data_IF_168036301854
#
_entry.id   IF_168036301854
#
_cell.length_a   1.000
_cell.length_b   1.000
_cell.length_c   1.000
_cell.angle_alpha   90.00
_cell.angle_beta   90.00
_cell.angle_gamma   90.00
#
_symmetry.space_group_name_H-M   'P 1'
#
loop_
_entity.id
_entity.type
_entity.pdbx_description
1 polymer ?
#
# COMPACT_ATOMS: atom_id res chain seq x y z
N UNK A 1 4.00 -24.89 -21.65
CA UNK A 1 3.24 -24.53 -20.22
C UNK A 1 4.66 -24.42 -19.17
N UNK A 2 5.06 -23.25 -18.68
CA UNK A 2 5.58 -23.74 -17.81
C UNK A 2 5.31 -22.56 -16.39
N UNK A 3 5.61 -22.67 -14.93
CA UNK A 3 5.14 -22.11 -14.30
C UNK A 3 5.63 -21.76 -12.79
N UNK A 4 5.95 -20.61 -12.97
CA UNK A 4 6.77 -19.74 -11.76
C UNK A 4 6.05 -18.94 -10.35
N UNK A 5 6.50 -19.70 -9.62
CA UNK A 5 6.37 -18.78 -7.83
C UNK A 5 6.97 -17.01 -8.24
N UNK A 6 6.26 -16.12 -8.43
CA UNK A 6 7.02 -14.86 -8.75
C UNK A 6 6.69 -13.66 -7.37
N UNK A 7 7.44 -12.46 -7.26
CA UNK A 7 7.17 -11.28 -6.62
C UNK A 7 7.01 -11.63 -5.00
N UNK A 8 6.12 -11.44 -4.89
CA UNK A 8 6.17 -11.01 -3.41
C UNK A 8 6.30 -12.52 -2.48
N UNK A 9 5.67 -13.61 -2.89
CA UNK A 9 6.12 -14.89 -1.99
C UNK A 9 7.37 -14.88 -1.81
N UNK A 10 8.30 -15.04 -3.22
CA UNK A 10 9.97 -15.60 -3.24
C UNK A 10 10.37 -14.40 -2.87
N UNK A 11 10.34 -12.77 -2.44
CA UNK A 11 10.86 -12.22 -1.75
C UNK A 11 10.47 -12.20 -0.06
N UNK A 12 9.39 -12.77 0.25
CA UNK A 12 9.13 -12.60 1.64
C UNK A 12 9.57 -14.16 1.77
N UNK A 13 10.12 -15.23 1.29
CA UNK A 13 10.77 -16.22 1.67
C UNK A 13 12.32 -15.71 1.46
N UNK A 14 12.51 -15.05 0.39
CA UNK A 14 14.00 -15.14 1.33
C UNK A 14 14.21 -13.71 2.01
N UNK A 15 13.88 -13.27 2.21
CA UNK A 15 13.62 -12.31 3.86
C UNK A 15 13.18 -13.53 5.04
N UNK A 16 12.77 -14.49 5.20
CA UNK A 16 12.61 -15.52 6.15
C UNK A 16 11.15 -14.45 6.85
N UNK A 17 10.06 -14.24 6.34
CA UNK A 17 8.90 -13.85 6.19
C UNK A 17 8.39 -14.89 5.72
N UNK A 18 6.72 -14.95 7.07
CA UNK A 18 5.81 -15.48 6.81
C UNK A 18 4.69 -15.38 5.12
N UNK A 19 5.18 -16.41 4.05
CA UNK A 19 4.24 -16.11 2.93
C UNK A 19 3.00 -16.24 3.15
N UNK A 20 1.85 -14.87 2.64
CA UNK A 20 0.91 -15.11 2.93
C UNK A 20 0.05 -15.15 1.69
N UNK A 21 0.64 -14.32 0.81
CA UNK A 21 -0.18 -14.82 -0.62
C UNK A 21 0.74 -15.63 -1.31
N UNK A 22 0.46 -16.49 -2.60
CA UNK A 22 1.50 -16.49 -3.79
C UNK A 22 0.72 -16.27 -4.87
N UNK A 23 1.42 -15.71 -5.79
CA UNK A 23 1.01 -15.58 -6.90
C UNK A 23 2.16 -16.07 -8.03
N UNK A 24 1.77 -16.68 -8.99
CA UNK A 24 2.39 -17.31 -10.17
C UNK A 24 2.30 -16.31 -11.79
N UNK A 25 3.23 -16.95 -12.56
CA UNK A 25 3.30 -16.34 -13.88
C UNK A 25 3.60 -17.89 -14.49
N UNK A 26 2.86 -18.24 -15.43
CA UNK A 26 2.62 -19.46 -16.27
C UNK A 26 3.06 -18.40 -18.02
N UNK A 27 4.41 -18.90 -18.07
CA UNK A 27 4.68 -18.91 -19.69
C UNK A 27 4.74 -19.95 -20.96
N UNK A 28 4.38 -19.38 -21.80
CA UNK A 28 4.02 -20.51 -22.88
C UNK A 28 2.88 -21.01 -23.16
N UNK A 29 1.63 -20.39 -22.56
CA UNK A 29 0.08 -20.74 -22.38
C UNK A 29 -0.55 -20.10 -23.38
N UNK A 30 -1.54 -20.45 -23.36
CA UNK A 30 -3.06 -19.43 -23.97
C UNK A 30 -3.96 -19.27 -23.34
N UNK A 31 -5.12 -18.45 -22.82
CA UNK A 31 -6.29 -18.52 -21.91
C UNK A 31 -7.05 -19.52 -22.71
N UNK A 32 -6.96 -20.53 -23.52
CA UNK A 32 -7.96 -21.81 -24.03
C UNK A 32 -7.01 -23.09 -23.21
N UNK A 33 -5.69 -23.05 -22.98
CA UNK A 33 -5.60 -23.94 -22.09
C UNK A 33 -5.30 -23.84 -20.90
N UNK A 34 -5.20 -22.44 -20.14
CA UNK A 34 -5.62 -22.57 -19.41
C UNK A 34 -6.87 -22.74 -18.55
N UNK A 35 -8.00 -22.28 -19.46
CA UNK A 35 -9.46 -22.85 -18.85
C UNK A 35 -9.48 -24.48 -19.30
N UNK A 36 -9.02 -25.05 -20.45
CA UNK A 36 -8.65 -26.29 -20.40
C UNK A 36 -8.33 -27.33 -19.09
N UNK A 37 -7.49 -26.76 -18.39
CA UNK A 37 -6.85 -27.44 -17.43
C UNK A 37 -7.78 -26.99 -15.68
N UNK A 38 -9.26 -26.06 -16.23
CA UNK A 38 -9.91 -26.49 -15.25
C UNK A 38 -9.55 -24.95 -14.06
N UNK A 39 -8.93 -24.09 -14.99
CA UNK A 39 -8.66 -22.53 -13.91
C UNK A 39 -9.65 -21.70 -14.51
N UNK A 40 -9.80 -20.71 -13.89
CA UNK A 40 -11.46 -19.98 -13.85
C UNK A 40 -10.48 -18.55 -13.79
N UNK A 41 -11.12 -17.81 -15.27
CA UNK A 41 -10.58 -16.66 -15.71
C UNK A 41 -11.05 -15.49 -14.63
N UNK A 42 -10.42 -14.76 -13.71
CA UNK A 42 -10.96 -13.34 -13.64
C UNK A 42 -10.37 -12.41 -13.42
N UNK A 43 -11.09 -11.23 -14.18
CA UNK A 43 -10.93 -10.02 -14.59
C UNK A 43 -11.20 -9.77 -15.91
N UNK A 44 -11.57 -8.93 -16.47
CA UNK A 44 -11.71 -8.10 -18.18
C UNK A 44 -10.45 -8.21 -19.04
N UNK A 45 -9.39 -7.08 -18.75
CA UNK A 45 -8.50 -6.92 -19.12
C UNK A 45 -7.13 -7.08 -18.63
N UNK A 46 -7.29 -8.56 -17.77
CA UNK A 46 -5.81 -8.85 -17.79
C UNK A 46 -5.93 -10.31 -17.77
N UNK A 47 -5.15 -11.56 -18.26
CA UNK A 47 -5.49 -12.87 -18.38
C UNK A 47 -4.99 -13.36 -16.86
N UNK A 48 -6.07 -13.64 -16.08
CA UNK A 48 -5.37 -13.80 -14.47
C UNK A 48 -6.54 -15.05 -14.18
N UNK A 49 -6.10 -16.48 -13.71
CA UNK A 49 -6.64 -17.41 -13.86
C UNK A 49 -6.66 -17.57 -11.80
N UNK A 50 -7.21 -18.24 -11.81
CA UNK A 50 -7.73 -18.95 -10.21
C UNK A 50 -7.57 -20.43 -10.14
N UNK A 51 -6.63 -21.17 -9.43
CA UNK A 51 -6.33 -22.87 -9.38
C UNK A 51 -7.75 -22.95 -8.95
N UNK A 52 -8.00 -24.04 -9.57
CA UNK A 52 -9.49 -24.73 -9.21
C UNK A 52 -9.35 -25.45 -7.58
N UNK A 53 -8.22 -25.95 -7.32
CA UNK A 53 -8.30 -26.43 -6.13
C UNK A 53 -7.63 -25.36 -4.79
N UNK A 54 -6.61 -24.67 -5.08
CA UNK A 54 -6.15 -23.44 -4.16
C UNK A 54 -6.77 -22.36 -4.18
N UNK A 55 -7.45 -21.66 -5.38
CA UNK A 55 -7.73 -20.52 -5.43
C UNK A 55 -6.47 -20.03 -5.75
N UNK A 56 -5.26 -19.95 -5.71
CA UNK A 56 -4.15 -18.88 -5.55
C UNK A 56 -4.14 -18.71 -7.08
N UNK A 57 -3.80 -17.18 -7.63
CA UNK A 57 -4.18 -16.31 -8.80
C UNK A 57 -2.73 -16.91 -9.78
N UNK A 58 -2.82 -17.33 -10.84
CA UNK A 58 -2.07 -17.75 -11.96
C UNK A 58 -1.98 -16.48 -13.19
N UNK A 59 -0.93 -15.88 -13.27
CA UNK A 59 -1.36 -14.82 -14.45
C UNK A 59 -0.14 -15.42 -15.66
N UNK A 60 -0.64 -14.80 -16.85
CA UNK A 60 0.08 -15.39 -18.23
C UNK A 60 1.00 -13.98 -18.19
N UNK A 61 2.16 -14.42 -18.10
CA UNK A 61 3.47 -13.89 -18.81
C UNK A 61 3.13 -12.83 -19.74
N UNK A 62 2.74 -11.11 -19.54
CA UNK A 62 2.85 -10.08 -20.07
C UNK A 62 3.90 -8.87 -20.43
N UNK A 63 3.42 -8.54 -21.27
CA UNK A 63 4.54 -6.71 -21.61
C UNK A 63 2.86 -6.42 -21.46
N UNK A 64 3.50 -4.72 -20.83
CA UNK A 64 2.96 -3.82 -20.84
C UNK A 64 3.33 -2.54 -21.45
N UNK A 65 2.74 -1.87 -22.28
CA UNK A 65 3.13 -0.86 -23.16
C UNK A 65 2.00 -0.02 -23.22
N UNK A 66 2.65 1.55 -22.67
CA UNK A 66 1.82 2.45 -22.34
C UNK A 66 1.91 3.01 -23.66
N UNK A 67 0.19 3.37 -24.27
CA UNK A 67 -0.29 3.92 -25.58
C UNK A 67 -1.43 4.81 -25.63
N UNK A 68 -1.55 5.34 -24.08
CA UNK A 68 -2.40 6.09 -23.73
C UNK A 68 -2.15 7.19 -22.16
N UNK A 69 -3.01 8.36 -22.41
CA UNK A 69 -2.76 8.81 -20.44
C UNK A 69 -3.85 8.30 -19.72
N UNK A 70 -3.89 7.97 -19.10
CA UNK A 70 -4.17 7.25 -17.53
C UNK A 70 -3.95 5.79 -17.07
N UNK A 71 -4.99 5.36 -16.70
CA UNK A 71 -4.81 3.66 -16.28
C UNK A 71 -5.49 2.67 -17.26
N UNK A 72 -6.22 3.59 -18.42
CA UNK A 72 -6.87 2.21 -19.75
C UNK A 72 -5.80 3.12 -20.59
N UNK A 73 -4.91 3.36 -20.72
CA UNK A 73 -3.83 3.43 -21.82
C UNK A 73 -2.63 2.44 -21.78
N UNK A 74 -2.88 1.27 -21.28
CA UNK A 74 -2.00 -0.19 -21.50
C UNK A 74 -2.60 -0.72 -22.56
N UNK A 75 -1.48 -1.18 -23.48
CA UNK A 75 -1.78 -2.36 -24.02
C UNK A 75 -0.76 -3.39 -23.44
N UNK A 76 -1.67 -4.30 -23.28
CA UNK A 76 -1.18 -5.79 -22.75
C UNK A 76 -0.75 -6.92 -23.71
N UNK A 77 -0.06 -6.98 -24.16
CA UNK A 77 0.43 -8.44 -24.83
C UNK A 77 1.11 -9.33 -24.25
N UNK A 78 -0.07 -10.98 -23.91
CA UNK A 78 0.15 -12.00 -23.06
C UNK A 78 0.10 -13.00 -24.12
N UNK A 79 0.69 -12.97 -25.05
CA UNK A 79 1.06 -13.76 -25.93
C UNK A 79 1.55 -14.84 -25.71
N UNK A 80 1.72 -16.14 -26.46
CA UNK A 80 2.34 -17.54 -25.99
C UNK A 80 4.15 -17.38 -25.91
N UNK A 81 4.66 -16.63 -26.29
CA UNK A 81 5.77 -15.65 -27.03
C UNK A 81 6.26 -15.05 -26.14
N UNK A 82 5.58 -14.53 -24.88
CA UNK A 82 6.14 -13.68 -23.69
C UNK A 82 6.90 -14.58 -22.99
N UNK A 83 8.26 -13.97 -22.44
CA UNK A 83 9.23 -14.73 -22.10
C UNK A 83 8.70 -14.16 -20.23
N UNK A 84 9.34 -15.12 -19.48
CA UNK A 84 9.81 -14.62 -18.08
C UNK A 84 10.54 -13.54 -17.95
N UNK A 85 11.22 -13.23 -18.55
CA UNK A 85 12.44 -12.16 -18.44
C UNK A 85 11.44 -11.22 -18.83
N UNK A 86 10.77 -10.60 -19.70
CA UNK A 86 9.73 -9.47 -20.28
C UNK A 86 8.91 -9.27 -19.57
N UNK A 87 8.17 -10.38 -18.64
CA UNK A 87 7.35 -10.40 -17.24
C UNK A 87 8.00 -10.05 -16.29
N UNK A 88 9.17 -10.00 -16.34
CA UNK A 88 9.70 -9.27 -14.48
C UNK A 88 10.69 -8.14 -15.34
N UNK A 89 10.68 -8.22 -16.02
CA UNK A 89 10.96 -6.47 -16.33
C UNK A 89 10.20 -5.26 -16.52
N UNK A 90 8.73 -5.75 -16.92
CA UNK A 90 7.61 -4.55 -16.35
C UNK A 90 7.72 -4.57 -15.28
N UNK A 91 7.89 -5.10 -14.16
CA UNK A 91 7.72 -4.72 -12.31
C UNK A 91 8.38 -3.73 -11.94
N UNK A 92 7.96 -3.23 -10.74
CA UNK A 92 8.32 -1.98 -10.41
C UNK A 92 9.67 -1.87 -9.56
N UNK A 93 10.07 -3.08 -8.62
CA UNK A 93 11.19 -3.40 -7.92
C UNK A 93 11.56 -4.66 -8.61
N UNK A 94 12.95 -4.75 -8.58
CA UNK A 94 13.98 -5.84 -8.37
C UNK A 94 13.85 -6.81 -7.39
N UNK A 95 13.60 -6.49 -6.24
CA UNK A 95 13.38 -7.28 -5.29
C UNK A 95 11.82 -7.96 -5.36
N UNK A 96 10.69 -7.98 -6.12
CA UNK A 96 9.60 -8.20 -6.62
C UNK A 96 9.80 -9.24 -8.26
N UNK A 97 10.57 -8.74 -8.90
CA UNK A 97 11.29 -9.29 -9.70
C UNK A 97 11.88 -10.14 -10.09
N UNK A 98 11.91 -11.10 -8.96
CA UNK A 98 12.43 -12.76 -8.86
C UNK A 98 11.32 -14.07 -9.04
N UNK A 99 12.00 -14.60 -9.57
CA UNK A 99 10.74 -15.72 -9.83
C UNK A 99 11.60 -17.23 -9.21
N UNK A 100 10.79 -18.32 -9.05
CA UNK A 100 11.45 -19.61 -8.66
C UNK A 100 10.27 -20.70 -9.25
N UNK A 101 11.25 -21.53 -10.09
CA UNK A 101 10.69 -22.40 -10.32
C UNK A 101 9.80 -23.74 -9.18
N UNK A 102 9.33 -24.78 -10.22
CA UNK A 102 8.95 -25.89 -9.29
C UNK A 102 9.85 -26.44 -8.55
N UNK A 103 11.37 -26.86 -8.66
CA UNK A 103 12.48 -27.59 -8.30
C UNK A 103 13.35 -26.49 -7.37
N UNK A 104 12.81 -25.34 -7.22
CA UNK A 104 12.90 -24.61 -5.86
C UNK A 104 13.88 -23.65 -6.32
N UNK A 105 14.80 -23.80 -8.50
CA UNK A 105 15.59 -22.51 -8.28
C UNK A 105 15.17 -21.45 -8.49
N UNK A 106 16.18 -20.28 -8.26
CA UNK A 106 15.49 -18.86 -7.86
C UNK A 106 16.15 -18.46 -9.75
N UNK A 107 14.94 -17.55 -10.63
CA UNK A 107 15.70 -16.75 -11.63
C UNK A 107 15.19 -15.60 -11.25
N UNK A 108 16.85 -14.74 -11.54
CA UNK A 108 16.65 -13.71 -10.84
C UNK A 108 17.81 -12.35 -11.87
N UNK A 109 16.93 -12.45 -13.05
CA UNK A 109 17.98 -11.56 -13.85
C UNK A 109 18.21 -9.68 -14.20
N UNK A 110 17.41 -9.53 -12.92
CA UNK A 110 17.62 -8.10 -12.65
C UNK A 110 18.12 -7.54 -11.01
N UNK A 111 18.87 -9.04 -11.15
CA UNK A 111 19.62 -8.72 -9.32
C UNK A 111 18.80 -8.52 -8.15
N UNK A 112 17.77 -8.82 -7.83
CA UNK A 112 17.00 -8.69 -7.22
C UNK A 112 16.85 -9.22 -5.45
N UNK A 113 17.99 -10.33 -5.69
CA UNK A 113 18.65 -10.89 -4.41
C UNK A 113 19.28 -9.90 -3.93
N UNK A 114 20.76 -9.60 -4.86
CA UNK A 114 21.54 -9.10 -3.91
C UNK A 114 20.84 -7.39 -4.00
N UNK A 115 19.70 -6.76 -4.18
CA UNK A 115 19.18 -5.81 -3.80
C UNK A 115 18.38 -6.26 -2.23
N UNK A 116 17.58 -7.43 -2.21
CA UNK A 116 17.40 -7.71 -0.80
C UNK A 116 18.73 -8.01 0.11
N UNK A 117 19.81 -8.52 0.08
CA UNK A 117 21.07 -8.44 0.92
C UNK A 117 21.67 -7.27 1.42
N UNK A 118 21.41 -6.12 0.33
CA UNK A 118 21.89 -4.54 0.56
C UNK A 118 20.16 -3.67 1.08
N UNK A 119 19.49 -4.34 1.23
CA UNK A 119 18.13 -3.62 1.91
C UNK A 119 18.02 -2.44 0.96
N UNK A 120 17.89 -2.50 -0.54
CA UNK A 120 17.67 -1.74 -1.38
C UNK A 120 16.11 -1.93 -2.30
N UNK A 121 15.17 -0.81 -2.16
CA UNK A 121 14.43 -0.74 -3.09
C UNK A 121 15.01 -0.01 -4.34
N UNK A 122 15.38 -0.83 -5.55
CA UNK A 122 15.52 -0.61 -6.53
C UNK A 122 14.36 -0.57 -7.81
N UNK A 123 14.38 0.26 -8.99
CA UNK A 123 13.24 0.06 -10.04
C UNK A 123 14.29 -0.89 -11.26
N UNK A 124 12.77 -1.75 -11.71
CA UNK A 124 13.71 -2.80 -12.55
C UNK A 124 14.42 -1.95 -13.74
N UNK A 125 13.43 -1.51 -14.65
CA UNK A 125 14.19 -0.64 -15.68
C UNK A 125 13.04 0.58 -15.91
N UNK A 126 12.94 1.50 -16.82
CA UNK A 126 12.79 2.43 -17.50
C UNK A 126 11.15 2.41 -17.70
N UNK A 127 10.27 1.27 -17.64
CA UNK A 127 9.14 1.40 -17.68
C UNK A 127 8.52 1.39 -16.20
N UNK A 128 9.30 1.65 -15.51
CA UNK A 128 8.91 2.26 -14.13
C UNK A 128 8.08 3.43 -13.93
N UNK A 129 8.58 4.17 -15.13
CA UNK A 129 7.96 5.63 -15.21
C UNK A 129 6.43 5.49 -16.53
N UNK A 130 6.42 4.56 -16.77
CA UNK A 130 4.75 4.12 -17.09
C UNK A 130 3.71 4.08 -16.20
N UNK A 131 3.47 3.21 -15.27
CA UNK A 131 2.63 4.13 -14.13
C UNK A 131 2.72 5.32 -13.14
N UNK A 132 2.70 5.62 -13.13
CA UNK A 132 2.96 6.89 -11.85
C UNK A 132 2.54 6.69 -10.37
N UNK A 133 1.77 5.78 -10.38
CA UNK A 133 1.03 4.48 -8.96
C UNK A 133 2.57 4.30 -8.48
N UNK A 134 3.73 3.94 -9.11
CA UNK A 134 4.62 3.21 -8.70
C UNK A 134 5.33 4.13 -7.48
N UNK A 135 5.13 5.45 -7.72
CA UNK A 135 6.01 6.42 -6.57
C UNK A 135 5.32 6.09 -5.35
N UNK A 136 3.66 5.95 -4.95
CA UNK A 136 3.37 5.41 -4.08
C UNK A 136 3.51 3.98 -3.87
N UNK A 137 3.83 3.05 -4.67
CA UNK A 137 4.03 1.80 -3.71
C UNK A 137 5.43 1.45 -3.80
N UNK A 138 6.39 2.33 -4.44
CA UNK A 138 7.88 2.14 -3.56
C UNK A 138 7.29 2.82 -2.15
N UNK A 139 7.05 4.11 -1.91
CA UNK A 139 6.76 4.44 -0.64
C UNK A 139 6.07 3.84 0.11
N UNK A 140 5.31 2.80 -0.43
CA UNK A 140 4.47 1.94 0.73
C UNK A 140 5.81 0.55 0.83
N UNK A 141 6.60 -0.14 0.08
CA UNK A 141 7.61 -0.92 0.16
C UNK A 141 8.33 -0.38 0.76
N UNK A 142 8.81 0.83 0.68
CA UNK A 142 10.14 1.75 1.78
C UNK A 142 9.08 1.87 3.30
N UNK A 143 7.72 1.74 3.56
CA UNK A 143 7.30 1.89 5.14
C UNK A 143 7.50 0.56 5.68
N UNK A 144 6.77 -0.71 4.50
CA UNK A 144 6.50 -1.64 4.95
C UNK A 144 7.40 -2.62 5.28
N UNK A 145 9.22 -2.24 4.96
CA UNK A 145 10.53 -3.34 4.90
C UNK A 145 11.03 -1.87 5.77
N UNK A 146 10.40 -0.52 6.19
CA UNK A 146 11.71 0.19 7.13
C UNK A 146 12.13 -0.48 8.29
N UNK A 147 11.57 -1.25 9.20
CA UNK A 147 12.05 -1.77 10.23
C UNK A 147 13.23 -2.76 10.17
N UNK A 148 13.25 -3.47 8.39
CA UNK A 148 14.39 -4.34 8.40
C UNK A 148 15.69 -3.26 7.62
N UNK A 149 15.72 -1.95 7.62
CA UNK A 149 16.22 -1.39 6.92
C UNK A 149 16.96 -0.66 5.68
N UNK A 150 15.47 -1.36 5.07
CA UNK A 150 15.49 -0.86 3.39
C UNK A 150 15.09 0.45 3.10
N UNK A 151 16.14 0.87 2.50
CA UNK A 151 16.34 2.17 2.04
C UNK A 151 15.98 2.16 0.38
N UNK A 152 15.98 3.66 -0.29
CA UNK A 152 15.11 3.42 -1.77
C UNK A 152 16.53 4.05 -2.32
N UNK A 153 16.78 3.57 -3.65
CA UNK A 153 18.48 3.22 -4.18
C UNK A 153 18.44 4.80 -4.57
N UNK A 154 19.29 5.57 -4.76
CA UNK A 154 19.41 7.18 -5.18
C UNK A 154 18.63 7.11 -6.25
N UNK A 155 19.33 6.40 -7.88
CA UNK A 155 18.43 6.60 -8.90
C UNK A 155 17.37 6.23 -9.17
N UNK A 156 16.45 5.18 -8.19
CA UNK A 156 14.94 5.12 -8.21
C UNK A 156 14.12 6.35 -7.23
N UNK A 157 14.93 6.84 -6.04
CA UNK A 157 14.52 8.46 -6.39
C UNK A 157 14.68 9.68 -6.56
N UNK A 158 15.36 9.85 -7.43
CA UNK A 158 15.66 10.44 -9.13
C UNK A 158 14.84 10.71 -9.65
N UNK A 159 14.63 9.18 -10.10
CA UNK A 159 13.38 9.06 -11.17
C UNK A 159 11.83 8.82 -10.53
N UNK A 160 11.73 9.03 -9.01
CA UNK A 160 10.42 9.25 -8.09
C UNK A 160 10.06 10.65 -8.86
N UNK A 161 11.51 11.69 -8.29
CA UNK A 161 11.23 12.86 -8.19
C UNK A 161 10.64 13.30 -9.67
N UNK A 162 11.41 13.00 -10.73
CA UNK A 162 11.23 13.63 -12.13
C UNK A 162 9.50 13.00 -12.60
N UNK A 163 9.35 11.63 -11.81
CA UNK A 163 7.73 11.22 -12.30
C UNK A 163 6.97 12.10 -11.86
N UNK A 164 6.92 13.04 -10.33
CA UNK A 164 6.19 14.27 -9.80
C UNK A 164 6.48 15.32 -9.94
N UNK A 165 7.32 15.27 -10.70
CA UNK A 165 7.43 17.04 -11.24
C UNK A 165 6.98 16.94 -12.54
N UNK A 166 7.01 16.16 -13.35
CA UNK A 166 5.96 15.95 -13.83
C UNK A 166 4.77 16.39 -14.44
N UNK A 167 4.57 16.18 -12.95
CA UNK A 167 2.63 16.35 -12.73
C UNK A 167 1.88 15.07 -13.28
N UNK A 168 2.51 13.91 -13.64
CA UNK A 168 1.53 12.48 -14.01
C UNK A 168 1.27 12.29 -13.04
N UNK A 169 1.60 12.06 -11.68
CA UNK A 169 0.91 12.15 -10.13
C UNK A 169 -0.56 12.11 -10.04
N UNK A 170 -0.78 13.53 -10.67
CA UNK A 170 -2.55 13.76 -10.65
C UNK A 170 -3.24 13.47 -11.59
N UNK A 171 -2.67 12.71 -12.51
CA UNK A 171 -3.70 12.05 -13.36
C UNK A 171 -4.31 10.53 -12.66
N UNK A 172 -3.98 10.00 -11.54
CA UNK A 172 -4.03 8.75 -10.71
C UNK A 172 -5.38 9.13 -10.32
N UNK A 173 -6.06 7.85 -10.65
CA UNK A 173 -7.09 7.26 -9.52
C UNK A 173 -6.97 7.69 -8.16
N UNK A 174 -8.23 8.76 -7.73
CA UNK A 174 -8.04 9.11 -6.06
C UNK A 174 -8.48 7.34 -5.50
N UNK A 175 -8.97 6.62 -5.47
CA UNK A 175 -9.08 4.81 -5.31
C UNK A 175 -7.73 4.07 -5.20
N UNK A 176 -7.10 4.33 -5.90
CA UNK A 176 -5.34 3.86 -6.64
C UNK A 176 -4.78 4.64 -5.09
N UNK A 177 -4.63 5.84 -5.60
CA UNK A 177 -3.80 6.50 -4.00
C UNK A 177 -4.06 6.37 -2.79
N UNK A 178 -5.39 6.25 -2.56
CA UNK A 178 -6.15 5.69 -1.27
C UNK A 178 -5.79 4.67 -0.91
N UNK A 179 -5.80 3.78 -1.96
CA UNK A 179 -5.53 2.11 -1.16
C UNK A 179 -4.01 2.01 -1.06
N UNK A 180 -3.30 2.87 -2.02
CA UNK A 180 -1.88 2.60 -1.03
C UNK A 180 -1.57 3.47 -0.05
N UNK A 181 -2.02 4.00 0.65
CA UNK A 181 -1.89 5.00 2.01
C UNK A 181 -2.35 4.59 2.72
N UNK A 182 -3.41 3.62 2.71
CA UNK A 182 -4.49 2.92 3.71
C UNK A 182 -3.28 1.96 4.43
N UNK A 183 -2.90 1.32 2.80
CA UNK A 183 -2.06 0.17 3.04
C UNK A 183 -1.04 0.35 4.08
N UNK A 184 -0.27 1.93 3.57
CA UNK A 184 1.00 2.29 4.29
C UNK A 184 0.52 2.82 5.49
N UNK A 185 -0.76 3.43 6.06
CA UNK A 185 -1.15 3.57 7.43
C UNK A 185 -1.11 2.10 8.15
N UNK A 186 -1.18 1.44 7.53
CA UNK A 186 -1.31 -0.50 8.95
C UNK A 186 -0.84 -0.84 8.80
N UNK A 187 1.09 -0.33 8.19
CA UNK A 187 2.46 -0.90 8.51
C UNK A 187 3.01 -0.63 9.59
N UNK A 188 3.85 -1.23 10.46
CA UNK A 188 4.89 -0.59 11.28
C UNK A 188 5.29 0.66 11.61
N UNK A 189 5.44 1.50 10.28
CA UNK A 189 6.06 2.73 10.43
C UNK A 189 5.45 3.63 9.68
N UNK A 190 4.42 3.63 9.68
CA UNK A 190 3.62 3.98 8.49
C UNK A 190 4.02 6.12 8.24
N UNK A 191 4.43 6.55 9.30
CA UNK A 191 5.16 7.57 8.88
C UNK A 191 6.35 8.14 7.93
N UNK A 192 7.04 6.70 7.17
CA UNK A 192 7.74 6.49 6.33
C UNK A 192 7.25 6.80 4.77
N UNK A 193 5.94 6.04 4.59
CA UNK A 193 5.23 6.85 2.95
C UNK A 193 5.08 7.93 3.16
N UNK A 194 5.12 9.07 3.92
CA UNK A 194 4.65 9.97 3.79
C UNK A 194 6.04 11.16 3.50
N UNK A 195 6.98 10.01 4.58
CA UNK A 195 8.44 11.18 4.55
C UNK A 195 9.11 11.09 3.75
N UNK A 196 9.13 9.67 2.38
CA UNK A 196 9.52 9.29 0.89
C UNK A 196 8.76 9.87 0.10
N UNK A 197 7.52 10.07 0.22
CA UNK A 197 6.60 11.13 -1.03
C UNK A 197 7.05 12.68 -0.76
N UNK A 198 7.28 12.86 0.14
CA UNK A 198 7.84 14.38 0.00
C UNK A 198 9.33 14.26 -0.15
N UNK A 199 9.88 13.79 0.32
CA UNK A 199 11.30 13.45 -0.73
C UNK A 199 11.27 13.23 -1.93
N UNK A 200 10.16 12.76 -3.14
CA UNK A 200 9.74 12.58 -3.86
C UNK A 200 9.05 13.86 -4.69
N UNK A 201 9.02 14.85 -3.94
CA UNK A 201 7.78 15.91 -4.29
C UNK A 201 6.87 15.64 -4.88
N UNK A 202 5.94 14.54 -4.60
CA UNK A 202 4.74 13.26 -4.67
C UNK A 202 3.74 14.27 -3.85
N UNK A 203 3.92 14.84 -2.90
CA UNK A 203 2.43 15.30 -1.91
C UNK A 203 1.66 15.84 -2.52
N UNK A 204 2.24 16.97 -3.45
CA UNK A 204 1.63 18.35 -3.69
C UNK A 204 0.06 18.18 -4.10
N UNK A 205 0.09 16.75 -4.71
CA UNK A 205 -1.38 16.81 -6.17
C UNK A 205 -2.67 15.77 -4.93
N UNK A 206 -2.11 15.23 -3.76
CA UNK A 206 -3.02 14.22 -2.57
C UNK A 206 -3.23 14.62 -1.45
N UNK A 207 -1.88 15.41 -1.39
CA UNK A 207 -2.06 15.84 0.84
C UNK A 207 -1.87 17.54 0.70
N UNK A 208 -2.27 18.17 -0.38
CA UNK A 208 -1.69 19.70 0.16
C UNK A 208 -1.99 20.46 1.35
N UNK A 209 -2.87 19.91 2.25
CA UNK A 209 -3.42 20.64 3.28
C UNK A 209 -1.95 19.92 4.38
N UNK A 210 -1.13 20.05 4.03
CA UNK A 210 -0.18 18.97 5.35
C UNK A 210 1.34 20.26 5.58
N UNK A 211 1.07 20.89 4.12
CA UNK A 211 2.56 21.53 4.06
C UNK A 211 2.94 22.70 5.21
N UNK A 212 1.51 22.81 5.95
CA UNK A 212 1.50 23.72 6.55
C UNK A 212 1.82 23.71 8.27
N UNK A 213 1.99 22.09 8.66
CA UNK A 213 2.33 21.55 9.83
C UNK A 213 2.66 20.03 9.82
N UNK A 214 3.93 19.66 8.54
CA UNK A 214 4.30 17.96 8.13
C UNK A 214 5.11 17.61 9.45
N UNK A 215 5.40 18.01 9.91
CA UNK A 215 6.51 17.55 11.26
C UNK A 215 5.91 17.19 12.29
N UNK A 216 4.92 18.14 12.62
CA UNK A 216 3.74 17.80 13.82
C UNK A 216 2.92 16.56 13.57
N UNK A 217 2.31 16.48 12.35
CA UNK A 217 1.42 15.85 11.73
C UNK A 217 2.08 14.06 11.94
N UNK A 218 3.28 14.17 11.73
CA UNK A 218 4.38 12.80 11.12
C UNK A 218 4.26 12.61 12.98
N UNK A 219 5.10 13.16 13.84
CA UNK A 219 5.35 12.97 15.12
C UNK A 219 3.71 12.42 15.93
N UNK A 220 2.56 12.84 15.42
CA UNK A 220 1.29 12.76 16.07
C UNK A 220 1.12 10.71 15.63
N UNK A 221 1.49 10.85 13.95
CA UNK A 221 1.23 9.71 13.93
C UNK A 221 2.38 8.26 14.20
N UNK A 222 3.17 8.88 14.52
CA UNK A 222 4.44 7.86 15.05
C UNK A 222 3.82 7.94 17.06
N UNK A 223 3.80 8.85 17.81
CA UNK A 223 2.69 8.72 19.08
C UNK A 223 1.72 7.71 18.50
N UNK A 224 0.85 7.83 18.16
CA UNK A 224 -0.37 7.01 17.79
C UNK A 224 -0.10 5.45 18.34
N UNK A 225 1.35 4.93 16.78
CA UNK A 225 1.83 4.17 16.72
C UNK A 225 2.02 3.43 17.95
N UNK A 226 2.70 4.29 18.67
CA UNK A 226 3.54 3.88 20.33
C UNK A 226 2.68 3.67 20.92
N UNK A 227 1.51 4.26 21.19
CA UNK A 227 0.53 3.92 22.20
C UNK A 227 -0.30 2.87 21.83
N UNK A 228 -0.56 2.42 20.66
CA UNK A 228 -1.01 1.12 20.30
C UNK A 228 -0.28 -0.04 20.59
N UNK A 229 0.74 -0.05 20.26
CA UNK A 229 2.12 -0.89 20.44
C UNK A 229 2.18 -1.34 22.54
N UNK A 230 1.75 -0.23 23.01
CA UNK A 230 1.51 -0.22 24.35
C UNK A 230 0.76 -1.00 24.84
N UNK A 231 -0.54 -0.05 24.90
CA UNK A 231 -1.75 -1.53 25.18
C UNK A 231 -1.54 -2.47 24.35
N UNK A 232 -1.18 -2.95 23.78
CA UNK A 232 -1.14 -4.54 22.90
C UNK A 232 -0.50 -5.30 24.04
N UNK A 233 1.06 -4.50 24.25
CA UNK A 233 2.01 -5.29 25.50
C UNK A 233 1.13 -5.16 26.76
N UNK A 234 0.52 -4.35 27.36
CA UNK A 234 -0.55 -4.48 28.29
C UNK A 234 -1.57 -5.34 28.29
N UNK A 235 -2.68 -5.57 27.55
CA UNK A 235 -3.40 -6.69 27.17
C UNK A 235 -2.69 -8.31 27.46
N UNK A 236 -1.59 -8.43 26.77
CA UNK A 236 -0.33 -9.48 26.47
C UNK A 236 -0.51 -9.85 28.27
N UNK A 237 0.54 -8.88 28.76
CA UNK A 237 0.96 -8.87 30.36
C UNK A 237 -0.33 -9.23 31.21
N UNK A 238 -1.50 -8.54 30.76
CA UNK A 238 -2.80 -9.02 31.51
C UNK A 238 -3.42 -10.50 31.26
N UNK A 239 -3.42 -10.50 30.01
CA UNK A 239 -4.36 -12.22 30.01
C UNK A 239 -3.21 -12.80 29.51
N UNK A 240 -2.06 -13.18 29.73
CA UNK A 240 -1.01 -14.35 29.81
C UNK A 240 -1.13 -14.99 28.26
N UNK A 241 -1.46 -13.99 27.35
CA UNK A 241 -2.14 -15.16 25.98
C UNK A 241 -0.60 -14.02 24.83
N UNK A 242 0.37 -15.00 24.90
CA UNK A 242 1.16 -14.50 23.49
C UNK A 242 0.73 -14.42 22.22
N UNK A 243 -0.02 -15.27 22.08
CA UNK A 243 -0.80 -15.30 20.77
C UNK A 243 -1.84 -14.10 20.80
N UNK A 244 -1.28 -12.88 19.99
CA UNK A 244 -2.24 -11.73 19.40
C UNK A 244 -3.52 -12.52 19.01
N UNK A 245 -4.89 -11.84 19.60
CA UNK A 245 -6.16 -12.40 19.29
C UNK A 245 -5.99 -11.50 17.40
N UNK A 246 -6.83 -12.91 16.67
CA UNK A 246 -6.70 -12.84 15.23
C UNK A 246 -7.26 -11.13 15.27
N UNK A 247 -6.91 -10.45 13.84
CA UNK A 247 -7.53 -8.88 13.81
C UNK A 247 -8.26 -9.20 12.94
N UNK A 248 -9.75 -8.87 13.55
CA UNK A 248 -11.03 -8.27 13.10
C UNK A 248 -10.84 -7.68 12.18
N UNK A 249 -11.52 -7.65 11.44
CA UNK A 249 -11.71 -6.49 10.10
C UNK A 249 -12.14 -5.14 10.43
N UNK A 250 -12.92 -5.28 12.00
CA UNK A 250 -12.69 -4.12 13.17
C UNK A 250 -12.04 -3.50 13.84
N UNK A 251 -11.01 -4.30 14.23
CA UNK A 251 -10.01 -4.01 14.63
C UNK A 251 -8.42 -3.32 13.51
N UNK A 252 -8.71 -3.56 12.80
CA UNK A 252 -8.44 -2.77 11.22
C UNK A 252 -8.61 -1.56 11.16
N UNK A 253 -9.80 -1.57 11.09
CA UNK A 253 -10.71 -0.62 10.66
C UNK A 253 -10.39 0.50 11.69
N UNK A 254 -10.77 0.64 13.17
CA UNK A 254 -9.95 0.86 14.43
C UNK A 254 -8.74 1.36 14.02
N UNK A 255 -8.32 0.85 14.42
CA UNK A 255 -6.31 1.38 14.12
C UNK A 255 -6.30 1.80 12.94
N UNK A 256 -7.00 1.95 11.55
CA UNK A 256 -6.44 2.76 10.30
C UNK A 256 -7.57 4.43 10.88
N UNK A 257 -8.33 4.17 11.53
CA UNK A 257 -9.57 5.30 11.84
C UNK A 257 -8.44 6.41 12.78
N UNK A 258 -7.48 5.45 13.70
CA UNK A 258 -7.14 6.21 14.87
C UNK A 258 -5.66 6.90 14.54
N UNK A 259 -4.66 6.15 13.60
CA UNK A 259 -3.47 6.66 12.68
C UNK A 259 -4.12 7.57 11.86
N UNK A 260 -4.81 7.25 10.85
CA UNK A 260 -5.46 8.52 9.87
C UNK A 260 -5.56 9.84 10.70
N UNK A 261 -6.63 9.61 11.76
CA UNK A 261 -7.01 10.71 12.77
C UNK A 261 -5.75 11.51 13.01
N UNK A 262 -4.70 10.80 13.98
CA UNK A 262 -3.72 11.41 14.28
C UNK A 262 -2.89 12.54 13.33
N UNK A 263 -2.67 11.79 11.43
CA UNK A 263 -1.99 12.55 10.91
C UNK A 263 -3.32 13.67 10.64
N UNK A 264 -4.17 14.06 10.95
CA UNK A 264 -5.04 14.69 10.03
C UNK A 264 -5.10 15.66 11.03
N UNK A 265 -5.13 15.79 12.76
CA UNK A 265 -4.94 16.24 13.96
C UNK A 265 -4.88 17.64 13.62
N UNK A 266 -4.20 18.40 12.70
CA UNK A 266 -3.77 19.73 12.48
C UNK A 266 -4.46 20.73 11.59
N UNK A 267 -5.67 19.51 10.98
CA UNK A 267 -6.99 20.20 10.07
C UNK A 267 -8.18 20.80 10.88
N UNK A 268 -8.44 21.51 10.17
CA UNK A 268 -10.06 21.50 10.75
C UNK A 268 -11.25 20.78 10.01
N UNK A 269 -12.59 20.90 10.26
CA UNK A 269 -13.01 19.73 9.82
C UNK A 269 -13.78 19.51 8.65
N UNK A 270 -13.72 20.89 7.97
CA UNK A 270 -14.27 21.22 6.39
C UNK A 270 -12.46 20.59 5.22
N UNK A 271 -11.20 20.69 6.04
CA UNK A 271 -10.02 20.33 5.39
C UNK A 271 -9.96 18.73 5.89
N UNK A 272 -10.48 18.46 6.71
CA UNK A 272 -10.65 17.19 6.73
C UNK A 272 -11.70 16.79 5.69
N UNK A 273 -12.72 17.15 5.51
CA UNK A 273 -13.83 16.26 4.65
C UNK A 273 -13.43 16.50 3.41
N UNK A 274 -12.57 17.78 3.09
CA UNK A 274 -12.50 17.94 1.42
C UNK A 274 -11.24 16.99 1.19
N UNK A 275 -10.30 16.81 1.93
CA UNK A 275 -9.09 15.67 1.76
C UNK A 275 -9.87 14.19 1.57
N UNK A 276 -10.51 13.88 2.80
CA UNK A 276 -11.05 12.57 2.08
C UNK A 276 -12.32 12.66 1.42
N UNK A 277 -12.79 13.61 0.51
CA UNK A 277 -13.69 13.32 -0.69
C UNK A 277 -12.39 13.50 -1.60
N UNK A 278 -11.27 13.98 -1.75
CA UNK A 278 -10.33 13.85 -2.97
C UNK A 278 -9.48 12.63 -2.87
N UNK A 279 -9.36 11.84 -1.61
CA UNK A 279 -9.21 10.75 -1.74
C UNK A 279 -9.85 9.69 -1.71
N UNK A 280 -11.03 9.86 -1.74
CA UNK A 280 -12.17 8.69 -1.83
C UNK A 280 -12.34 7.81 -0.54
N UNK A 281 -12.16 8.09 0.39
CA UNK A 281 -12.06 7.52 1.80
C UNK A 281 -13.36 6.94 1.74
N UNK A 282 -13.29 6.08 2.60
CA UNK A 282 -14.56 5.35 2.93
C UNK A 282 -15.34 6.11 3.55
N UNK A 283 -16.56 5.66 3.73
CA UNK A 283 -17.84 7.24 4.61
C UNK A 283 -17.55 6.83 6.33
N UNK A 284 -17.21 5.87 6.25
CA UNK A 284 -17.29 5.58 7.88
C UNK A 284 -15.89 6.32 8.71
N UNK A 285 -14.94 6.09 7.53
CA UNK A 285 -13.73 6.62 8.63
C UNK A 285 -13.54 7.90 7.76
N UNK A 286 -13.77 8.24 7.08
CA UNK A 286 -14.12 10.18 6.62
C UNK A 286 -14.59 10.92 7.91
N UNK A 287 -15.94 10.34 8.22
CA UNK A 287 -17.17 10.73 9.09
C UNK A 287 -16.13 10.77 10.76
N UNK A 288 -15.53 9.53 11.27
CA UNK A 288 -14.93 9.79 12.36
C UNK A 288 -13.55 10.71 12.33
N UNK A 289 -12.82 10.72 10.98
CA UNK A 289 -11.87 11.45 11.54
C UNK A 289 -12.47 13.26 11.05
N UNK A 290 -13.64 13.39 10.59
CA UNK A 290 -13.69 14.87 10.30
C UNK A 290 -14.62 15.10 11.95
N UNK A 291 -15.02 14.43 12.15
CA UNK A 291 -15.43 14.58 13.85
C UNK A 291 -14.16 14.66 14.87
N UNK A 292 -13.43 14.49 14.62
CA UNK A 292 -12.29 14.24 15.74
C UNK A 292 -11.42 15.41 14.99
N UNK A 293 -11.35 15.75 13.81
CA UNK A 293 -10.82 17.15 13.51
C UNK A 293 -12.05 18.19 13.85
N UNK A 294 -13.26 17.90 14.18
CA UNK A 294 -14.11 19.02 14.40
C UNK A 294 -13.89 19.37 16.08
N UNK A 295 -13.58 18.21 16.93
CA UNK A 295 -14.05 18.31 18.31
C UNK A 295 -12.49 17.96 19.39
N UNK A 296 -11.42 18.55 18.65
CA UNK A 296 -10.26 18.36 18.86
C UNK A 296 -9.95 19.08 19.99
N UNK A 297 -10.13 20.44 20.14
CA UNK A 297 -9.98 21.67 20.91
C UNK A 297 -10.60 21.04 21.94
N UNK A 298 -12.04 20.08 22.12
CA UNK A 298 -12.57 19.63 23.69
C UNK A 298 -12.14 18.52 23.53
N UNK A 299 -11.31 17.77 23.26
CA UNK A 299 -10.92 16.63 23.79
C UNK A 299 -9.65 16.86 24.13
N UNK A 300 -8.89 18.16 23.68
CA UNK A 300 -7.32 18.38 24.23
C UNK A 300 -7.73 18.98 25.47
N UNK A 301 -9.18 20.02 25.87
CA UNK A 301 -9.06 20.68 27.30
C UNK A 301 -9.90 19.94 28.60
N UNK A 302 -8.68 19.80 29.56
CA UNK A 302 -9.21 18.83 30.29
C UNK A 302 -10.34 20.02 31.55
N UNK A 303 -11.15 20.97 30.98
CA UNK A 303 -11.81 21.71 31.67
C UNK A 303 -12.75 21.94 31.28
N UNK A 304 -13.44 21.08 30.27
CA UNK A 304 -15.00 20.67 29.71
C UNK A 304 -16.20 20.95 30.42
N UNK A 305 -16.67 22.12 30.28
CA UNK A 305 -17.91 22.00 30.77
C UNK A 305 -19.59 20.45 30.17
N UNK A 306 -20.22 20.60 31.53
CA UNK A 306 -21.48 19.44 31.64
C UNK A 306 -22.20 19.85 29.72
N UNK A 307 -22.37 21.70 29.36
CA UNK A 307 -22.82 21.59 27.88
C UNK A 307 -21.78 21.00 27.18
N UNK A 308 -20.64 21.59 27.27
CA UNK A 308 -19.36 21.19 26.37
C UNK A 308 -19.67 19.65 26.02
N UNK A 309 -19.81 19.13 26.76
CA UNK A 309 -19.99 17.28 26.58
C UNK A 309 -21.31 17.04 26.35
N UNK A 310 -22.20 17.64 26.09
CA UNK A 310 -23.60 17.55 25.84
C UNK A 310 -23.27 17.91 24.40
N UNK A 311 -22.96 19.00 24.09
CA UNK A 311 -22.11 19.56 22.53
C UNK A 311 -21.80 18.20 21.61
N UNK A 312 -20.56 17.64 22.28
CA UNK A 312 -20.12 16.29 21.69
C UNK A 312 -21.01 15.42 21.50
N UNK A 313 -21.80 14.83 22.44
CA UNK A 313 -21.99 13.44 22.46
C UNK A 313 -23.31 13.76 21.64
N UNK A 314 -24.08 14.71 21.16
CA UNK A 314 -24.56 15.44 20.15
C UNK A 314 -24.38 15.47 19.08
N UNK A 315 -23.03 16.10 18.57
CA UNK A 315 -22.61 16.15 17.51
C UNK A 315 -22.04 14.79 17.24
N UNK A 316 -21.61 14.09 18.13
CA UNK A 316 -20.89 12.62 17.48
C UNK A 316 -21.59 11.59 17.64
N UNK A 317 -23.59 12.24 17.49
CA UNK A 317 -24.66 11.18 17.45
C UNK A 317 -24.39 9.90 18.37
N UNK A 318 -23.82 9.95 19.53
CA UNK A 318 -23.11 9.09 20.62
C UNK A 318 -24.53 8.59 21.25
N UNK A 319 -25.59 8.53 20.75
CA UNK A 319 -27.01 8.37 21.38
C UNK A 319 -27.57 7.00 20.71
N UNK A 320 -26.77 6.67 19.60
CA UNK A 320 -27.13 5.74 18.52
C UNK A 320 -26.28 5.06 17.86
N UNK A 321 -24.94 5.82 18.15
CA UNK A 321 -23.77 4.68 17.86
C UNK A 321 -22.98 4.26 19.52
N UNK A 322 -22.58 3.12 18.90
CA UNK A 322 -22.55 1.90 20.13
C UNK A 322 -21.12 1.82 19.86
#
# INVERSE_FOLDING_TARGET
MQIYLVGGAVRDALLNRKVVERDYVVVGATPEEMLSQGFTQVGKDFPVFLHPKTQEEYALARTERKSGKGYTGFVCDASSSVTLEEDLLRRDLTVNAIAQDNLGNLIDPYGGKKDLENRLLRHVSEAFSEDPLRVFRVARFATRYAYLGFTIATETMALMQSMAESGELSTLSAERVWQETKRSLLEKTPHVFFTVLNQAHGRNDWVTERERNGDTALEALKTAVALEKAENESVVKYTGSETPLPESSDSETARLITRFTALLTHLNEEEAKQLCSRLKVQNQVSEIVSLACKFKGFLLNAQNSPADLLALFNGCDAWRRE
#
